data_IF_396987658589
#
_entry.id   IF_396987658589
#
_cell.length_a   1.000
_cell.length_b   1.000
_cell.length_c   1.000
_cell.angle_alpha   90.00
_cell.angle_beta   90.00
_cell.angle_gamma   90.00
#
_symmetry.space_group_name_H-M   'P 1'
#
loop_
_entity.id
_entity.type
_entity.pdbx_description
1 polymer ?
#
# COMPACT_ATOMS: atom_id res chain seq x y z
N UNK A 1 0.69 14.35 26.18
CA UNK A 1 1.41 13.44 27.29
C UNK A 1 2.29 12.35 26.72
N UNK A 2 2.90 12.14 27.00
CA UNK A 2 4.30 10.79 26.95
C UNK A 2 3.87 10.38 28.27
N UNK A 3 4.18 9.23 28.78
CA UNK A 3 4.11 8.30 29.84
C UNK A 3 5.24 7.48 29.41
N UNK A 4 6.23 7.30 30.14
CA UNK A 4 6.86 6.18 29.98
C UNK A 4 6.82 5.02 30.79
N UNK A 5 7.29 3.74 30.34
CA UNK A 5 6.98 2.57 31.48
C UNK A 5 8.41 2.20 32.10
N UNK A 6 8.54 2.42 33.12
CA UNK A 6 9.95 2.14 33.57
C UNK A 6 10.42 0.54 33.79
N UNK A 7 9.10 -0.25 34.00
CA UNK A 7 9.53 -1.54 33.91
C UNK A 7 9.20 -2.34 32.87
N UNK A 8 9.60 -1.62 31.48
CA UNK A 8 9.84 -2.10 30.10
C UNK A 8 10.54 -0.69 29.63
N UNK A 9 12.11 -1.09 29.38
CA UNK A 9 12.90 0.95 28.86
C UNK A 9 12.06 0.85 27.66
N UNK A 10 11.99 -0.49 27.11
CA UNK A 10 11.48 -0.27 25.12
C UNK A 10 10.62 -0.17 24.94
N UNK A 11 9.52 0.37 25.74
CA UNK A 11 8.30 0.24 25.92
C UNK A 11 7.59 1.92 26.40
N UNK A 12 6.80 2.43 25.20
CA UNK A 12 6.49 4.03 25.88
C UNK A 12 4.80 3.80 25.84
N UNK A 13 4.41 4.33 26.91
CA UNK A 13 2.76 4.63 26.53
C UNK A 13 2.60 5.56 26.75
N UNK A 14 1.57 6.85 25.97
CA UNK A 14 1.12 8.30 25.53
C UNK A 14 0.01 8.26 25.53
N UNK A 15 -0.36 9.37 26.06
CA UNK A 15 -1.82 9.79 26.52
C UNK A 15 -1.88 10.71 25.49
N UNK A 16 -3.42 11.13 24.92
CA UNK A 16 -3.38 12.22 23.92
C UNK A 16 -3.84 13.34 25.15
N UNK A 17 -2.96 14.45 25.00
CA UNK A 17 -3.75 15.91 25.35
C UNK A 17 -5.03 16.11 24.47
N UNK A 18 -5.98 17.12 25.35
CA UNK A 18 -6.99 17.68 24.96
C UNK A 18 -6.77 17.97 23.22
N UNK A 19 -5.20 18.98 23.06
CA UNK A 19 -4.90 19.56 21.96
C UNK A 19 -4.55 18.59 20.60
N UNK A 20 -3.96 17.50 21.53
CA UNK A 20 -3.54 16.64 20.73
C UNK A 20 -4.51 15.49 19.52
N UNK A 21 -5.89 15.40 20.82
CA UNK A 21 -6.91 14.99 20.45
C UNK A 21 -7.75 15.84 19.16
N UNK A 22 -7.66 17.21 19.38
CA UNK A 22 -8.34 17.81 18.85
C UNK A 22 -7.79 17.36 17.03
N UNK A 23 -6.06 17.58 16.98
CA UNK A 23 -5.31 17.44 15.99
C UNK A 23 -5.67 16.40 15.07
N UNK A 24 -5.91 15.40 16.05
CA UNK A 24 -6.16 13.92 15.88
C UNK A 24 -7.48 13.62 14.79
N UNK A 25 -8.57 14.44 15.53
CA UNK A 25 -9.79 14.31 14.88
C UNK A 25 -9.80 14.56 13.63
N UNK A 26 -9.06 16.32 13.61
CA UNK A 26 -9.29 17.20 12.50
C UNK A 26 -8.20 16.25 11.39
N UNK A 27 -7.33 15.63 11.29
CA UNK A 27 -6.28 14.67 10.43
C UNK A 27 -7.43 13.36 9.84
N UNK A 28 -8.27 13.27 10.89
CA UNK A 28 -9.18 11.71 10.85
C UNK A 28 -10.12 11.88 9.35
N UNK A 29 -10.71 13.42 10.12
CA UNK A 29 -11.83 13.84 8.61
C UNK A 29 -11.28 14.28 7.59
N UNK A 30 -9.77 14.67 7.48
CA UNK A 30 -9.47 14.99 6.16
C UNK A 30 -9.28 13.56 4.99
N UNK A 31 -10.23 13.56 3.77
CA UNK A 31 -9.53 13.11 3.10
C UNK A 31 -8.36 11.90 2.82
N UNK A 32 -8.07 10.85 2.42
CA UNK A 32 -6.56 10.53 2.42
C UNK A 32 -6.37 10.28 1.06
N UNK A 33 -5.07 10.92 0.79
CA UNK A 33 -4.43 11.04 -0.64
C UNK A 33 -4.14 9.90 -1.18
N UNK A 34 -4.71 9.52 -2.43
CA UNK A 34 -4.61 8.40 -3.25
C UNK A 34 -2.84 7.72 -3.10
N UNK A 35 -2.89 6.56 -3.90
CA UNK A 35 -1.57 5.70 -3.77
C UNK A 35 -0.87 6.39 -5.04
N UNK A 36 1.02 7.01 -4.64
CA UNK A 36 1.58 7.67 -5.29
C UNK A 36 2.64 6.36 -6.11
N UNK A 37 2.77 5.60 -5.66
CA UNK A 37 2.90 4.12 -6.62
C UNK A 37 2.83 4.27 -8.06
N UNK A 38 1.54 4.29 -8.46
CA UNK A 38 1.25 4.55 -9.12
C UNK A 38 1.83 5.52 -10.48
N UNK A 39 1.90 6.88 -9.66
CA UNK A 39 2.62 7.86 -10.52
C UNK A 39 4.38 7.39 -11.02
N UNK A 40 4.54 7.01 -10.13
CA UNK A 40 5.99 6.41 -10.15
C UNK A 40 6.51 5.56 -11.20
N UNK A 41 5.85 4.60 -11.09
CA UNK A 41 5.85 3.37 -11.74
C UNK A 41 5.75 3.88 -13.28
N UNK A 42 4.77 4.65 -13.41
CA UNK A 42 4.64 5.29 -14.89
C UNK A 42 5.40 6.42 -15.37
N UNK A 43 6.04 6.90 -14.61
CA UNK A 43 6.92 7.75 -14.79
C UNK A 43 8.60 7.35 -15.22
N UNK A 44 8.57 6.17 -14.64
CA UNK A 44 9.54 4.75 -15.16
C UNK A 44 9.46 4.09 -16.11
N UNK A 45 7.87 4.00 -16.41
CA UNK A 45 7.63 3.04 -17.75
C UNK A 45 7.84 4.05 -19.22
N UNK A 46 7.75 5.33 -18.42
CA UNK A 46 7.90 6.31 -20.11
C UNK A 46 8.77 6.97 -19.92
N UNK A 47 9.89 7.49 -19.01
CA UNK A 47 11.17 7.98 -19.23
C UNK A 47 12.44 6.74 -19.19
N UNK A 48 12.57 6.41 -18.33
CA UNK A 48 13.55 4.84 -18.57
C UNK A 48 13.90 4.57 -19.95
N UNK A 49 12.74 4.20 -20.94
CA UNK A 49 12.97 3.48 -22.25
C UNK A 49 13.61 4.32 -23.31
N UNK A 50 13.51 5.66 -22.63
CA UNK A 50 13.56 6.97 -23.37
C UNK A 50 14.62 7.76 -23.37
N UNK A 51 15.55 7.22 -22.52
CA UNK A 51 16.97 7.38 -21.84
C UNK A 51 17.64 5.87 -21.96
N UNK A 52 17.35 4.73 -22.38
CA UNK A 52 17.80 3.61 -22.78
C UNK A 52 18.39 2.83 -21.41
N UNK A 53 17.78 3.43 -20.33
CA UNK A 53 17.85 2.80 -19.19
C UNK A 53 17.46 0.97 -18.90
N UNK A 54 16.33 1.02 -19.70
CA UNK A 54 15.42 -0.55 -20.11
C UNK A 54 14.39 -0.02 -21.05
N UNK A 55 14.38 -1.57 -20.74
CA UNK A 55 13.14 -1.79 -21.59
C UNK A 55 11.56 -1.78 -21.32
N UNK A 56 10.48 -1.64 -21.64
CA UNK A 56 9.96 -1.62 -21.03
C UNK A 56 8.72 -2.45 -20.73
N UNK A 57 9.07 -4.04 -21.62
CA UNK A 57 8.53 -5.17 -21.17
C UNK A 57 9.43 -6.05 -20.61
N UNK A 58 10.31 -5.60 -19.98
CA UNK A 58 10.75 -5.97 -18.46
C UNK A 58 10.21 -5.32 -17.10
N UNK A 59 10.07 -4.12 -17.08
CA UNK A 59 9.91 -2.64 -16.49
C UNK A 59 8.48 -3.58 -16.00
N UNK A 60 7.76 -3.92 -16.95
CA UNK A 60 6.13 -4.54 -16.79
C UNK A 60 6.21 -5.10 -16.26
N UNK A 61 6.64 -6.95 -16.89
CA UNK A 61 7.06 -8.24 -16.39
C UNK A 61 7.88 -7.92 -15.30
N UNK A 62 8.80 -7.10 -14.20
CA UNK A 62 9.37 -6.92 -13.10
C UNK A 62 8.16 -6.15 -11.94
N UNK A 63 7.24 -5.38 -12.82
CA UNK A 63 6.13 -5.55 -11.93
C UNK A 63 5.03 -6.02 -11.35
N UNK A 64 4.95 -6.50 -12.94
CA UNK A 64 3.48 -7.77 -12.31
C UNK A 64 4.00 -8.78 -11.75
N UNK A 65 5.53 -9.57 -11.59
CA UNK A 65 5.56 -10.30 -10.59
C UNK A 65 5.74 -9.98 -9.31
N UNK A 66 6.12 -8.69 -9.42
CA UNK A 66 6.60 -8.25 -7.65
C UNK A 66 4.72 -8.40 -7.21
N UNK A 67 3.30 -7.30 -7.86
CA UNK A 67 2.45 -7.09 -7.64
C UNK A 67 1.73 -8.93 -7.47
N UNK A 68 2.28 -10.02 -8.25
CA UNK A 68 1.64 -11.24 -7.90
C UNK A 68 2.01 -11.90 -6.98
N UNK A 69 3.18 -11.78 -6.57
CA UNK A 69 3.98 -11.87 -4.99
C UNK A 69 3.34 -11.62 -3.51
N UNK A 70 2.86 -10.17 -3.82
CA UNK A 70 2.00 -9.44 -2.83
C UNK A 70 1.00 -10.28 -2.82
N UNK A 71 0.27 -10.38 -4.41
CA UNK A 71 -1.30 -11.10 -3.81
C UNK A 71 -1.04 -12.57 -3.44
N UNK A 72 -0.46 -12.91 -3.62
CA UNK A 72 -0.18 -14.33 -3.09
C UNK A 72 0.06 -14.79 -1.41
N UNK A 73 0.77 -13.37 -1.23
CA UNK A 73 1.13 -13.16 0.33
C UNK A 73 0.00 -12.84 0.83
N UNK A 74 -0.78 -12.09 0.36
CA UNK A 74 -2.34 -11.66 1.09
C UNK A 74 -3.46 -12.94 1.08
N UNK A 75 -3.40 -13.63 -0.12
CA UNK A 75 -4.35 -14.24 -0.19
C UNK A 75 -3.61 -15.45 1.03
N UNK A 76 -2.68 -15.81 1.23
CA UNK A 76 -2.33 -16.76 2.56
C UNK A 76 -2.56 -16.33 3.79
N UNK A 77 -2.57 -14.84 3.73
CA UNK A 77 -2.83 -13.96 5.16
C UNK A 77 -4.88 -14.37 5.58
N UNK A 78 -5.38 -14.13 4.40
CA UNK A 78 -6.29 -14.31 4.12
C UNK A 78 -7.38 -15.58 4.64
N UNK A 79 -6.18 -16.49 4.19
CA UNK A 79 -6.84 -18.02 4.63
C UNK A 79 -6.44 -18.37 6.00
N UNK A 80 -5.55 -17.44 6.79
CA UNK A 80 -5.19 -18.12 7.75
C UNK A 80 -5.67 -16.63 8.82
N UNK A 81 -6.81 -15.63 8.62
CA UNK A 81 -7.29 -14.92 9.03
C UNK A 81 -8.97 -15.55 9.71
N UNK A 82 -9.14 -15.19 10.57
CA UNK A 82 -10.56 -15.48 11.82
C UNK A 82 -11.42 -14.80 10.98
N UNK A 83 -12.38 -15.10 9.88
CA UNK A 83 -13.60 -14.63 9.18
C UNK A 83 -13.95 -13.80 10.15
N UNK A 84 -14.29 -13.98 11.27
CA UNK A 84 -15.14 -13.16 12.42
C UNK A 84 -14.20 -12.02 12.62
N UNK A 85 -13.12 -11.67 12.50
CA UNK A 85 -12.61 -10.65 12.74
C UNK A 85 -12.87 -9.45 11.60
N UNK A 86 -13.75 -8.90 11.65
CA UNK A 86 -14.24 -7.82 10.63
C UNK A 86 -13.12 -6.96 10.08
N UNK A 87 -12.64 -6.45 11.00
CA UNK A 87 -11.25 -5.51 10.41
C UNK A 87 -10.28 -5.91 10.20
N UNK A 88 -9.84 -6.92 9.93
CA UNK A 88 -8.63 -7.74 9.49
C UNK A 88 -8.77 -8.02 7.88
N UNK A 89 -10.52 -8.34 8.20
CA UNK A 89 -10.88 -9.02 6.80
C UNK A 89 -11.57 -7.75 5.66
N UNK A 90 -11.78 -6.75 6.28
CA UNK A 90 -12.02 -5.45 5.61
C UNK A 90 -10.68 -5.01 5.12
N UNK A 91 -9.36 -4.77 5.94
CA UNK A 91 -7.93 -4.48 5.67
C UNK A 91 -7.48 -5.07 4.57
N UNK A 92 -7.87 -6.84 4.93
CA UNK A 92 -7.12 -7.58 3.66
C UNK A 92 -7.94 -7.01 2.57
N UNK A 93 -8.94 -7.19 2.74
CA UNK A 93 -10.20 -7.36 1.42
C UNK A 93 -9.82 -6.10 0.27
N UNK A 94 -9.60 -5.00 1.23
CA UNK A 94 -9.01 -3.81 0.74
C UNK A 94 -7.71 -3.55 0.15
N UNK A 95 -6.68 -4.45 0.36
CA UNK A 95 -5.49 -4.60 0.14
C UNK A 95 -5.38 -5.38 -1.22
N UNK A 96 -6.35 -6.56 -1.71
CA UNK A 96 -6.86 -7.19 -2.35
C UNK A 96 -7.10 -6.51 -3.92
N UNK A 97 -8.53 -6.07 -3.34
CA UNK A 97 -9.20 -5.03 -4.42
C UNK A 97 -8.19 -3.94 -5.02
N UNK A 98 -7.45 -3.44 -4.13
CA UNK A 98 -6.78 -2.30 -4.51
C UNK A 98 -5.31 -2.89 -5.37
N UNK A 99 -4.88 -4.17 -5.38
CA UNK A 99 -3.71 -4.51 -5.93
C UNK A 99 -4.27 -5.25 -7.24
N UNK A 100 -5.65 -6.01 -7.36
CA UNK A 100 -6.29 -6.14 -8.45
C UNK A 100 -6.45 -5.61 -9.23
N UNK A 101 -6.40 -4.06 -9.21
CA UNK A 101 -6.73 -2.96 -9.72
C UNK A 101 -5.62 -2.58 -10.64
N UNK A 102 -4.52 -2.23 -9.75
CA UNK A 102 -3.48 -2.39 -10.41
C UNK A 102 -2.65 -3.32 -11.21
N UNK A 103 -3.16 -4.28 -11.23
CA UNK A 103 -3.00 -5.58 -11.91
C UNK A 103 -3.71 -5.31 -13.31
N UNK A 104 -4.87 -4.72 -12.97
CA UNK A 104 -6.04 -4.57 -14.30
C UNK A 104 -5.62 -3.46 -15.50
N UNK A 105 -4.76 -2.42 -14.60
CA UNK A 105 -4.14 -0.88 -15.19
C UNK A 105 -2.69 -1.23 -15.74
N UNK A 106 -1.97 -2.56 -15.09
CA UNK A 106 -1.18 -2.78 -15.58
C UNK A 106 -0.54 -3.71 -17.28
N UNK A 107 -2.05 -4.77 -17.12
CA UNK A 107 -2.34 -5.20 -18.34
C UNK A 107 -2.88 -4.43 -19.39
N UNK A 108 -3.69 -3.33 -19.35
CA UNK A 108 -3.65 -2.01 -20.18
C UNK A 108 -2.33 -1.33 -20.27
N UNK A 109 -1.62 -1.15 -19.75
CA UNK A 109 -0.27 -0.68 -20.14
C UNK A 109 0.47 -1.22 -21.17
N UNK A 110 -0.06 -2.88 -20.86
CA UNK A 110 0.93 -3.82 -21.79
C UNK A 110 0.38 -3.71 -23.33
N UNK A 111 -0.71 -4.01 -23.08
CA UNK A 111 -1.93 -3.79 -24.49
C UNK A 111 -1.69 -2.18 -25.13
N UNK A 112 -1.15 -1.25 -24.48
CA UNK A 112 -1.14 -0.03 -25.28
C UNK A 112 0.36 0.50 -25.85
N UNK A 113 1.11 0.09 -24.86
CA UNK A 113 2.72 0.37 -24.59
C UNK A 113 3.66 -0.36 -25.53
N UNK A 114 3.10 -1.78 -25.80
CA UNK A 114 3.90 -2.86 -26.72
C UNK A 114 3.95 -3.36 -27.21
#
# INVERSE_FOLDING_TARGET
EDVEQTTRPNKRVYELTPAGRQALRAWVEEPSEGPRIRDEFFIKLILAPMAGLADRMRLMNTQRRHYLGIMRNLTELQAETDPADTTARLLIEGAVLHLQADLDWLERCLEELV
#
